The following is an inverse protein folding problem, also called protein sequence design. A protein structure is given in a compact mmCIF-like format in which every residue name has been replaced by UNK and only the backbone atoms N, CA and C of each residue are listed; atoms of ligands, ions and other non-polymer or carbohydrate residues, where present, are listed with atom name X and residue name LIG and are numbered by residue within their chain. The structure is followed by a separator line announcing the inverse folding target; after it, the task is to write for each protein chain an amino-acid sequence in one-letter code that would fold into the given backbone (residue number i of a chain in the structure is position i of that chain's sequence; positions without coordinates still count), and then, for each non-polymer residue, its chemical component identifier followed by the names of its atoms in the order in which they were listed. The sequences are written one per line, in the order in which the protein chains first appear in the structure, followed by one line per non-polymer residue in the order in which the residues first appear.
data_IF_891706226006
#
_entry.id   IF_891706226006
#
_cell.length_a   1.000
_cell.length_b   1.000
_cell.length_c   1.000
_cell.angle_alpha   90.00
_cell.angle_beta   90.00
_cell.angle_gamma   90.00
#
_symmetry.space_group_name_H-M   'P 1'
#
loop_
_entity.id
_entity.type
_entity.pdbx_description
1 polymer ?
#
# COMPACT_ATOMS: atom_id res chain seq x y z
N UNK A 1 -14.71 -27.19 21.59
CA UNK A 1 -14.61 -26.64 20.64
C UNK A 1 -14.79 -25.47 20.24
N UNK A 2 -13.41 -24.68 20.05
CA UNK A 2 -13.89 -23.08 20.04
C UNK A 2 -14.58 -22.95 19.18
N UNK A 3 -15.68 -21.97 19.66
CA UNK A 3 -16.46 -21.19 18.45
C UNK A 3 -15.87 -20.47 17.16
N UNK A 4 -16.01 -21.02 16.09
CA UNK A 4 -15.70 -20.49 14.70
C UNK A 4 -16.83 -19.58 14.43
N UNK A 5 -16.12 -18.50 14.16
CA UNK A 5 -17.46 -17.31 13.28
C UNK A 5 -17.38 -17.97 11.73
N UNK A 6 -18.09 -18.51 11.14
CA UNK A 6 -18.12 -18.69 9.98
C UNK A 6 -18.95 -17.56 8.92
N UNK A 7 -19.76 -16.68 10.09
CA UNK A 7 -19.98 -15.09 9.21
C UNK A 7 -19.41 -14.11 9.04
N UNK A 8 -18.40 -14.20 9.56
CA UNK A 8 -17.04 -12.88 9.68
C UNK A 8 -17.15 -12.03 8.21
N UNK A 9 -17.43 -11.23 8.40
CA UNK A 9 -17.19 -9.94 7.13
C UNK A 9 -16.16 -9.20 7.17
N UNK A 10 -15.68 -9.17 8.25
CA UNK A 10 -14.14 -7.85 8.80
C UNK A 10 -13.28 -8.89 9.26
N UNK A 11 -12.10 -7.94 8.40
CA UNK A 11 -10.99 -8.59 9.12
C UNK A 11 -10.87 -8.97 10.77
N UNK A 12 -10.98 -7.58 11.75
CA UNK A 12 -11.33 -7.85 13.05
C UNK A 12 -11.81 -9.75 13.89
N UNK A 13 -12.52 -9.53 12.82
CA UNK A 13 -13.89 -10.73 13.08
C UNK A 13 -13.06 -11.85 12.96
N UNK A 14 -12.24 -12.13 11.62
CA UNK A 14 -11.45 -12.92 11.40
C UNK A 14 -10.63 -13.58 11.76
N UNK A 15 -9.92 -12.46 13.18
CA UNK A 15 -8.40 -12.65 13.86
C UNK A 15 -9.02 -13.86 14.82
N UNK A 16 -10.16 -13.49 15.29
CA UNK A 16 -10.60 -14.37 16.77
C UNK A 16 -10.29 -16.18 15.78
N UNK A 17 -10.56 -16.23 14.64
CA UNK A 17 -10.73 -17.97 14.11
C UNK A 17 -8.96 -17.98 14.04
N UNK A 18 -8.41 -16.54 13.25
CA UNK A 18 -7.17 -17.36 13.16
C UNK A 18 -6.36 -17.75 14.77
N UNK A 19 -6.58 -16.78 15.63
CA UNK A 19 -6.26 -17.44 17.18
C UNK A 19 -6.66 -18.76 17.27
N UNK A 20 -8.20 -19.50 17.13
CA UNK A 20 -8.45 -20.73 17.10
C UNK A 20 -7.49 -21.70 16.21
N UNK A 21 -6.89 -20.79 14.91
CA UNK A 21 -6.06 -22.12 13.76
C UNK A 21 -4.48 -22.04 14.56
N UNK A 22 -4.00 -20.92 15.11
CA UNK A 22 -2.91 -20.99 15.75
C UNK A 22 -2.82 -21.83 16.93
N UNK A 23 -3.80 -21.96 18.01
CA UNK A 23 -3.77 -22.67 19.22
C UNK A 23 -3.48 -24.06 18.57
N UNK A 24 -4.50 -24.28 17.32
CA UNK A 24 -4.25 -25.98 16.70
C UNK A 24 -2.47 -26.06 16.54
N UNK A 25 -2.65 -25.49 15.76
CA UNK A 25 -1.69 -25.88 15.46
C UNK A 25 0.30 -25.68 16.70
N UNK A 26 0.04 -25.02 17.44
CA UNK A 26 0.62 -25.28 18.59
C UNK A 26 0.35 -26.70 19.39
N UNK A 27 -0.79 -26.76 19.88
CA UNK A 27 -0.93 -27.98 20.31
C UNK A 27 -0.85 -29.08 19.64
N UNK A 28 -0.68 -29.35 17.84
CA UNK A 28 -0.65 -30.47 17.19
C UNK A 28 1.46 -30.42 16.77
N UNK A 29 2.25 -29.26 17.72
CA UNK A 29 3.25 -29.15 17.56
C UNK A 29 3.50 -29.03 15.56
N UNK A 30 2.92 -28.44 14.96
CA UNK A 30 3.23 -28.19 13.99
C UNK A 30 3.67 -26.29 13.40
N UNK A 31 5.07 -27.18 13.22
CA UNK A 31 5.95 -25.56 13.11
C UNK A 31 5.75 -24.35 11.70
N UNK A 32 4.79 -24.67 11.48
CA UNK A 32 4.54 -23.74 10.01
C UNK A 32 4.19 -22.55 10.67
N UNK A 33 4.80 -20.93 10.33
CA UNK A 33 3.95 -19.88 10.82
C UNK A 33 2.66 -19.68 9.87
N UNK A 34 1.88 -19.02 10.73
CA UNK A 34 0.94 -18.43 10.30
C UNK A 34 0.77 -16.86 9.58
N UNK A 35 0.94 -16.48 8.94
CA UNK A 35 1.05 -14.91 8.53
C UNK A 35 -0.52 -14.26 8.47
N UNK A 36 -0.67 -14.33 9.35
CA UNK A 36 -2.31 -14.25 10.33
C UNK A 36 -3.07 -12.41 9.37
N UNK A 37 -1.60 -11.77 9.80
CA UNK A 37 -1.53 -10.22 9.31
C UNK A 37 -1.94 -10.22 7.75
N UNK A 38 -1.46 -10.89 6.74
CA UNK A 38 -1.48 -11.01 5.44
C UNK A 38 -2.94 -12.11 4.96
N UNK A 39 -3.06 -12.93 5.71
CA UNK A 39 -4.22 -13.90 5.31
C UNK A 39 -5.87 -13.24 5.70
N UNK A 40 -5.42 -12.52 7.09
CA UNK A 40 -6.80 -11.74 6.80
C UNK A 40 -7.15 -10.58 5.98
N UNK A 41 -6.03 -9.99 5.48
CA UNK A 41 -6.21 -8.61 4.63
C UNK A 41 -6.97 -9.38 3.01
N UNK A 42 -7.09 -11.12 3.34
CA UNK A 42 -7.34 -11.65 2.07
C UNK A 42 -6.51 -11.22 0.62
N UNK A 43 -5.13 -10.91 0.83
CA UNK A 43 -4.21 -11.05 -0.20
C UNK A 43 -4.17 -12.20 -0.47
N UNK A 44 -4.53 -12.19 -1.97
CA UNK A 44 -4.79 -13.73 -2.59
C UNK A 44 -3.48 -14.70 -3.08
N UNK A 45 -1.92 -13.58 -3.38
CA UNK A 45 -0.94 -14.44 -3.08
C UNK A 45 -0.57 -15.48 -1.62
N UNK A 46 -0.66 -14.77 -0.62
CA UNK A 46 -0.54 -15.06 0.37
C UNK A 46 -1.58 -16.55 0.93
N UNK A 47 -2.77 -16.13 0.39
CA UNK A 47 -3.49 -17.13 0.62
C UNK A 47 -3.71 -18.40 -0.23
N UNK A 48 -3.27 -18.43 -1.01
CA UNK A 48 -3.11 -19.32 -2.28
C UNK A 48 -1.62 -20.07 -1.77
N UNK A 49 -0.86 -19.30 -1.54
CA UNK A 49 0.80 -20.48 -1.04
C UNK A 49 0.22 -20.85 0.40
N UNK A 50 -0.61 -20.23 1.44
CA UNK A 50 -0.84 -20.93 2.82
C UNK A 50 -1.85 -22.39 2.14
N UNK A 51 -2.80 -21.99 1.44
CA UNK A 51 -3.76 -23.26 0.99
C UNK A 51 -2.90 -24.38 0.33
N UNK A 52 -2.03 -24.18 -0.36
CA UNK A 52 -1.19 -25.17 -1.34
C UNK A 52 -0.18 -25.65 -0.14
N UNK A 53 0.13 -25.35 0.65
CA UNK A 53 1.21 -25.47 1.88
C UNK A 53 -0.11 -26.69 2.89
N UNK A 54 -1.46 -26.02 3.53
CA UNK A 54 -2.20 -26.93 3.87
C UNK A 54 -2.18 -28.66 3.08
N UNK A 55 -2.78 -28.01 1.56
CA UNK A 55 -2.83 -29.34 1.04
C UNK A 55 -2.26 -30.33 0.46
N UNK A 56 -0.63 -29.86 0.71
CA UNK A 56 0.53 -30.67 0.93
C UNK A 56 0.38 -31.46 2.86
N UNK A 57 0.07 -30.47 3.61
CA UNK A 57 0.32 -31.32 4.81
C UNK A 57 -1.06 -32.07 4.97
N UNK A 58 -2.10 -31.68 3.97
CA UNK A 58 -3.61 -32.80 4.55
C UNK A 58 -3.07 -34.29 3.75
N UNK A 59 -2.38 -34.06 2.52
CA UNK A 59 -2.24 -35.34 1.73
C UNK A 59 -1.05 -36.15 2.43
N UNK A 60 -0.43 -35.39 3.10
CA UNK A 60 0.80 -36.34 3.80
C UNK A 60 0.23 -36.91 5.29
N UNK A 61 -0.76 -36.62 5.32
CA UNK A 61 -0.86 -36.77 7.31
C UNK A 61 -2.91 -37.45 7.30
N UNK A 62 -3.31 -37.54 6.38
CA UNK A 62 -4.28 -37.94 5.92
C UNK A 62 -4.64 -39.51 5.35
N UNK A 63 -5.35 -40.11 6.66
CA UNK A 63 -5.21 -41.62 6.90
C UNK A 63 -6.42 -42.33 5.83
N UNK A 64 -7.22 -42.00 5.12
CA UNK A 64 -8.60 -41.69 4.69
C UNK A 64 -9.39 -41.88 5.08
N UNK A 65 -9.92 -41.62 6.56
CA UNK A 65 -11.18 -41.47 7.02
C UNK A 65 -12.11 -40.29 6.34
N UNK A 66 -13.39 -40.97 5.84
CA UNK A 66 -14.29 -40.21 5.38
C UNK A 66 -14.85 -39.16 5.85
N UNK A 67 -14.45 -37.71 5.86
CA UNK A 67 -15.25 -36.57 6.71
C UNK A 67 -16.70 -36.43 6.74
N UNK A 68 -17.41 -36.79 5.91
CA UNK A 68 -18.47 -36.87 5.44
C UNK A 68 -19.63 -37.78 6.95
N UNK A 69 -18.79 -38.40 7.22
CA UNK A 69 -19.28 -38.75 8.62
C UNK A 69 -18.78 -38.36 9.70
N UNK A 70 -18.18 -37.37 9.82
CA UNK A 70 -18.18 -36.19 11.18
C UNK A 70 -18.72 -35.37 11.18
N UNK A 71 -19.26 -34.89 9.99
CA UNK A 71 -20.10 -33.93 9.74
C UNK A 71 -21.50 -33.79 10.06
N UNK A 72 -22.41 -35.17 9.88
CA UNK A 72 -23.74 -35.82 9.97
C UNK A 72 -24.29 -35.39 11.24
N UNK A 73 -23.84 -34.59 12.24
CA UNK A 73 -24.37 -34.42 13.76
C UNK A 73 -24.80 -32.90 13.84
N UNK A 74 -24.65 -32.03 12.62
CA UNK A 74 -24.86 -30.60 13.07
C UNK A 74 -26.22 -30.28 12.25
N UNK A 75 -26.89 -29.49 12.65
CA UNK A 75 -28.68 -29.06 11.72
C UNK A 75 -28.04 -28.57 10.48
N UNK A 76 -28.86 -29.36 10.01
CA UNK A 76 -28.76 -28.34 8.50
C UNK A 76 -29.73 -26.75 8.20
N UNK A 77 -28.95 -26.20 8.03
CA UNK A 77 -29.51 -25.10 8.28
C UNK A 77 -28.62 -23.85 7.82
N UNK A 78 -27.42 -24.24 7.10
CA UNK A 78 -26.47 -23.50 6.54
C UNK A 78 -27.09 -23.38 5.00
N UNK A 79 -27.87 -21.89 5.06
CA UNK A 79 -28.03 -21.33 3.59
C UNK A 79 -26.33 -21.05 2.74
N UNK A 80 -26.06 -21.84 1.72
CA UNK A 80 -25.14 -21.96 0.67
C UNK A 80 -24.87 -20.89 0.41
N UNK A 81 -23.84 -20.14 1.14
CA UNK A 81 -23.58 -18.90 0.58
C UNK A 81 -22.42 -18.94 -0.81
N UNK A 82 -23.29 -18.19 -1.84
CA UNK A 82 -23.05 -17.82 -3.57
C UNK A 82 -21.59 -18.35 -3.46
N UNK A 83 -21.17 -19.26 -4.22
CA UNK A 83 -20.01 -19.72 -4.24
C UNK A 83 -19.45 -18.76 -5.55
N UNK A 84 -18.67 -17.81 -5.32
CA UNK A 84 -18.22 -16.81 -5.91
C UNK A 84 -17.19 -17.73 -7.61
N UNK A 85 -17.80 -17.53 -8.74
CA UNK A 85 -17.50 -18.27 -9.59
C UNK A 85 -16.34 -18.15 -9.94
N UNK A 86 -15.45 -19.49 -10.27
CA UNK A 86 -14.44 -18.74 -11.09
C UNK A 86 -14.42 -17.88 -12.28
N UNK A 87 -15.02 -18.08 -13.00
CA UNK A 87 -15.89 -16.90 -14.12
C UNK A 87 -15.66 -15.59 -13.85
N UNK A 88 -16.22 -15.21 -12.23
CA UNK A 88 -15.98 -13.75 -11.91
C UNK A 88 -14.89 -13.95 -11.02
N UNK A 89 -14.47 -14.41 -10.85
CA UNK A 89 -12.57 -14.71 -10.18
C UNK A 89 -11.73 -14.10 -10.99
N UNK A 90 -11.75 -14.65 -12.20
CA UNK A 90 -11.53 -14.28 -13.63
C UNK A 90 -11.40 -13.19 -14.08
N UNK A 91 -12.52 -12.22 -14.16
CA UNK A 91 -13.22 -11.21 -14.21
C UNK A 91 -12.64 -10.43 -13.23
N UNK A 92 -12.36 -10.47 -12.27
CA UNK A 92 -11.55 -9.13 -11.47
C UNK A 92 -10.50 -9.10 -11.00
N UNK A 93 -10.03 -10.55 -11.48
CA UNK A 93 -8.18 -10.58 -11.41
C UNK A 93 -7.93 -9.57 -12.57
N UNK A 94 -8.97 -9.54 -14.19
CA UNK A 94 -8.51 -9.15 -15.12
C UNK A 94 -8.52 -7.62 -14.82
N UNK A 95 -9.40 -7.34 -14.26
CA UNK A 95 -9.88 -5.52 -13.67
C UNK A 95 -9.24 -5.25 -12.80
N UNK A 96 -8.30 -6.16 -11.84
CA UNK A 96 -7.43 -5.64 -11.12
C UNK A 96 -5.69 -5.39 -11.76
N UNK A 97 -5.63 -6.10 -12.88
CA UNK A 97 -4.47 -5.97 -13.45
C UNK A 97 -4.90 -4.59 -14.59
N UNK A 98 -5.65 -4.76 -14.81
CA UNK A 98 -6.22 -2.95 -16.30
C UNK A 98 -5.99 -1.96 -15.09
N UNK A 99 -6.23 -1.81 -13.89
CA UNK A 99 -5.79 -0.79 -12.84
C UNK A 99 -4.77 -0.52 -12.25
N UNK A 100 -4.09 -1.60 -12.43
CA UNK A 100 -2.55 -1.32 -12.01
C UNK A 100 -1.50 -0.76 -12.89
N UNK A 101 -2.31 -1.06 -13.90
CA UNK A 101 -1.65 -0.62 -15.49
C UNK A 101 -2.23 1.00 -15.58
N UNK A 102 -2.94 1.04 -15.28
CA UNK A 102 -3.39 2.17 -15.01
C UNK A 102 -2.84 3.29 -13.96
N UNK A 103 -2.72 3.09 -13.00
CA UNK A 103 -2.24 3.86 -11.54
C UNK A 103 -0.65 3.55 -12.08
N UNK A 104 -0.31 2.92 -12.77
CA UNK A 104 1.48 3.13 -13.01
C UNK A 104 1.62 4.16 -14.31
N UNK A 105 0.19 4.62 -15.40
CA UNK A 105 0.81 5.53 -16.19
C UNK A 105 0.09 6.46 -15.73
N UNK A 106 -0.57 6.72 -14.82
CA UNK A 106 -1.14 7.73 -14.02
C UNK A 106 0.54 8.40 -12.94
N UNK A 107 1.19 7.28 -12.13
CA UNK A 107 2.09 7.79 -11.48
C UNK A 107 3.36 8.35 -12.21
N UNK A 108 3.54 7.95 -13.94
CA UNK A 108 4.55 8.24 -14.42
C UNK A 108 4.18 9.76 -14.59
N UNK A 109 2.68 10.09 -15.00
CA UNK A 109 2.29 11.42 -15.73
C UNK A 109 2.65 12.05 -14.44
N UNK A 110 2.05 11.96 -13.62
CA UNK A 110 2.32 12.60 -11.91
C UNK A 110 3.76 13.21 -11.96
N UNK A 111 4.96 12.50 -11.88
CA UNK A 111 5.85 12.48 -11.35
C UNK A 111 6.75 13.14 -12.36
N UNK A 112 5.77 13.07 -14.30
CA UNK A 112 6.69 13.76 -15.05
C UNK A 112 6.07 15.72 -14.86
N UNK A 113 4.33 15.77 -14.61
CA UNK A 113 4.09 16.93 -14.08
C UNK A 113 4.78 17.56 -12.96
N UNK A 114 5.16 16.76 -11.91
CA UNK A 114 5.79 16.78 -10.72
C UNK A 114 7.57 17.69 -10.83
N UNK A 115 7.88 16.82 -11.66
CA UNK A 115 9.25 17.08 -12.04
C UNK A 115 9.24 18.64 -12.92
N UNK A 116 8.66 18.97 -13.79
CA UNK A 116 8.27 20.49 -14.71
C UNK A 116 8.26 21.51 -13.43
N UNK A 117 7.35 20.79 -12.49
CA UNK A 117 6.97 22.41 -11.03
C UNK A 117 8.21 22.55 -10.31
N UNK A 118 9.07 21.30 -10.38
CA UNK A 118 10.08 21.67 -9.73
C UNK A 118 11.09 22.01 -10.45
N UNK A 119 11.13 22.01 -11.50
CA UNK A 119 12.20 22.68 -12.66
C UNK A 119 12.17 24.08 -12.73
N UNK A 120 10.46 24.81 -12.38
CA UNK A 120 10.44 25.91 -12.57
C UNK A 120 9.96 26.57 -11.26
N UNK A 121 10.03 25.76 -10.07
CA UNK A 121 10.46 26.37 -8.96
C UNK A 121 12.02 26.66 -8.87
N UNK A 122 12.94 25.67 -8.62
CA UNK A 122 14.40 26.71 -9.20
C UNK A 122 14.66 27.54 -9.63
N UNK A 123 13.69 27.70 -10.96
CA UNK A 123 14.41 28.44 -11.57
C UNK A 123 13.76 29.81 -11.18
N UNK A 124 13.05 29.98 -11.04
CA UNK A 124 11.87 31.01 -10.21
C UNK A 124 12.96 31.71 -8.40
N UNK A 125 13.37 30.48 -7.88
CA UNK A 125 14.31 30.62 -6.64
C UNK A 125 15.68 31.52 -7.06
N UNK A 126 16.82 30.60 -7.95
CA UNK A 126 17.44 31.21 -8.20
C UNK A 126 17.17 32.65 -8.55
N UNK A 127 16.00 32.87 -9.47
CA UNK A 127 15.94 34.26 -10.17
C UNK A 127 15.96 35.18 -8.64
N UNK A 128 14.95 35.06 -7.98
CA UNK A 128 14.69 35.83 -6.78
C UNK A 128 15.56 35.71 -5.91
N UNK A 129 16.76 34.89 -5.94
CA UNK A 129 18.12 35.48 -5.43
C UNK A 129 18.89 36.08 -5.98
N UNK A 130 19.00 36.38 -7.22
CA UNK A 130 19.64 37.11 -7.81
C UNK A 130 19.27 39.06 -7.45
N UNK A 131 17.83 39.02 -7.64
CA UNK A 131 17.24 40.01 -7.71
C UNK A 131 16.78 40.88 -6.88
N UNK A 132 16.97 39.81 -5.66
CA UNK A 132 16.54 40.33 -4.07
C UNK A 132 17.83 40.51 -3.09
N UNK A 133 18.35 42.00 -2.92
CA UNK A 133 19.95 42.19 -2.08
C UNK A 133 18.92 42.29 -0.48
N UNK A 134 20.06 41.18 0.02
CA UNK A 134 19.82 41.19 1.58
C UNK A 134 20.29 42.70 2.02
N UNK A 135 19.38 43.40 2.76
CA UNK A 135 20.51 44.03 3.61
C UNK A 135 20.91 44.10 4.96
N UNK A 136 21.43 44.78 5.43
CA UNK A 136 21.91 44.02 6.95
C UNK A 136 20.77 44.31 8.25
N UNK A 137 19.40 44.92 7.48
CA UNK A 137 18.28 44.60 8.71
C UNK A 137 17.28 43.43 8.48
N UNK A 138 17.98 42.97 7.37
CA UNK A 138 17.07 41.76 6.92
C UNK A 138 16.01 41.38 6.07
N UNK A 139 15.82 43.46 5.55
CA UNK A 139 14.72 43.75 4.64
C UNK A 139 15.21 43.03 3.66
N UNK A 140 14.41 42.64 2.70
CA UNK A 140 14.26 42.56 1.12
C UNK A 140 14.66 43.99 -0.17
N UNK A 141 15.44 44.21 -0.23
CA UNK A 141 15.24 45.42 -1.38
C UNK A 141 15.70 44.70 -2.93
N UNK A 142 14.68 45.40 -3.70
CA UNK A 142 14.44 44.82 -4.75
C UNK A 142 15.02 46.27 -5.74
N UNK A 143 15.69 46.36 -6.84
CA UNK A 143 16.04 47.48 -7.41
C UNK A 143 14.18 47.49 -8.41
N UNK A 144 14.02 48.79 -8.45
CA UNK A 144 12.75 48.98 -8.64
C UNK A 144 12.74 48.86 -10.01
N UNK A 145 13.76 48.70 -11.25
CA UNK A 145 13.32 48.26 -12.51
C UNK A 145 13.10 46.68 -12.63
N UNK A 146 13.32 46.23 -11.66
CA UNK A 146 13.14 44.70 -11.63
C UNK A 146 11.54 44.63 -10.80
N UNK A 147 10.58 45.51 -10.03
CA UNK A 147 9.56 45.32 -8.84
C UNK A 147 8.35 44.46 -9.47
N UNK A 148 8.56 44.90 -10.80
CA UNK A 148 6.97 43.73 -11.58
C UNK A 148 7.22 42.59 -11.95
N UNK A 149 9.04 42.53 -11.65
CA UNK A 149 9.25 40.95 -12.05
C UNK A 149 9.19 39.89 -10.91
N UNK A 150 10.11 40.65 -9.63
CA UNK A 150 9.81 40.09 -8.21
C UNK A 150 8.37 39.97 -8.07
N UNK A 151 7.13 40.47 -8.32
CA UNK A 151 6.19 40.57 -8.04
C UNK A 151 5.59 39.32 -8.30
N UNK A 152 5.46 39.27 -10.26
CA UNK A 152 5.36 37.81 -11.03
C UNK A 152 5.73 36.61 -10.49
N UNK A 153 7.16 36.66 -9.86
CA UNK A 153 8.20 35.30 -9.52
C UNK A 153 7.59 34.97 -8.07
N UNK A 154 7.25 35.63 -7.42
CA UNK A 154 6.73 35.82 -5.78
C UNK A 154 4.99 35.37 -6.05
N UNK A 155 4.18 35.97 -7.12
CA UNK A 155 2.89 34.93 -7.60
C UNK A 155 3.14 33.56 -7.61
N UNK A 156 4.28 33.33 -8.79
CA UNK A 156 4.04 32.02 -9.10
C UNK A 156 4.46 31.05 -8.10
N UNK A 157 5.44 32.11 -6.95
CA UNK A 157 6.19 31.05 -5.68
C UNK A 157 4.22 30.94 -4.58
N UNK A 158 3.82 31.31 -4.91
CA UNK A 158 2.37 31.58 -4.06
C UNK A 158 1.68 30.11 -4.77
N UNK A 159 1.85 30.08 -5.80
CA UNK A 159 0.86 29.12 -6.72
C UNK A 159 0.83 27.89 -6.12
N UNK A 160 2.80 27.56 -6.42
CA UNK A 160 3.57 26.37 -6.36
C UNK A 160 3.72 25.74 -4.67
N UNK A 161 3.52 27.21 -3.84
CA UNK A 161 3.22 26.83 -2.11
C UNK A 161 2.01 26.65 -1.66
N UNK A 162 1.03 26.73 -2.69
CA UNK A 162 -0.17 26.67 -2.42
C UNK A 162 -0.74 25.25 -2.08
N UNK A 163 -1.02 24.93 -0.75
CA UNK A 163 -1.11 23.64 0.02
C UNK A 163 -2.62 23.46 0.02
N UNK A 164 -3.43 22.48 -0.31
CA UNK A 164 -4.52 22.05 0.45
C UNK A 164 -4.78 21.37 1.65
N UNK A 165 -6.30 22.44 2.29
CA UNK A 165 -6.24 21.59 3.89
C UNK A 165 -6.36 20.14 3.47
N UNK A 166 -4.89 19.53 4.46
CA UNK A 166 -4.49 18.22 4.42
C UNK A 166 -3.27 17.87 4.16
N UNK A 167 -2.66 18.27 2.94
CA UNK A 167 -1.34 18.10 2.17
C UNK A 167 -0.44 18.80 3.19
N UNK A 168 -0.14 18.31 4.06
CA UNK A 168 1.32 18.48 4.52
C UNK A 168 2.68 18.41 3.62
N UNK A 169 3.82 19.67 3.75
CA UNK A 169 4.61 20.01 3.05
C UNK A 169 5.65 18.79 4.03
N UNK A 170 6.50 17.84 3.22
CA UNK A 170 7.42 16.86 4.08
C UNK A 170 8.42 18.25 4.36
N UNK A 171 8.83 18.92 5.77
CA UNK A 171 9.83 19.32 5.96
C UNK A 171 10.58 19.14 5.18
N UNK A 172 11.96 20.52 4.45
CA UNK A 172 12.63 20.66 4.06
C UNK A 172 13.86 19.96 4.27
N UNK A 173 14.13 19.14 5.33
CA UNK A 173 15.05 18.52 5.92
C UNK A 173 15.61 16.97 5.76
N UNK A 174 14.71 16.35 4.62
CA UNK A 174 14.44 15.34 4.47
C UNK A 174 14.78 15.00 2.86
N UNK A 175 16.06 15.36 2.24
CA UNK A 175 16.35 14.85 1.10
C UNK A 175 17.34 14.19 1.84
N UNK A 176 17.25 12.75 2.66
CA UNK A 176 18.00 11.85 2.29
C UNK A 176 19.05 11.43 1.31
N UNK A 177 19.96 12.17 1.07
CA UNK A 177 21.15 11.47 -0.29
C UNK A 177 20.50 10.11 -0.55
N UNK A 178 20.53 9.37 -1.22
CA UNK A 178 20.47 8.16 -1.60
C UNK A 178 21.46 7.65 -1.04
N UNK A 179 21.26 6.75 -0.22
CA UNK A 179 22.40 5.75 0.25
C UNK A 179 23.32 5.53 -1.10
N UNK A 180 24.59 5.51 -1.08
CA UNK A 180 25.59 4.81 -2.17
C UNK A 180 25.35 3.64 -2.59
N UNK A 181 24.85 3.04 -3.57
CA UNK A 181 24.42 2.02 -3.65
C UNK A 181 25.45 1.03 -3.46
N UNK A 182 25.77 0.60 -2.52
CA UNK A 182 26.77 -0.66 -2.32
C UNK A 182 27.56 -1.60 -3.79
N UNK A 183 28.03 -1.31 -4.90
CA UNK A 183 28.51 -1.73 -5.95
C UNK A 183 29.14 -3.37 -5.81
N UNK A 184 28.75 -3.82 -4.73
CA UNK A 184 29.83 -4.99 -4.48
C UNK A 184 28.33 -6.35 -4.29
N UNK A 185 27.36 -6.31 -5.14
CA UNK A 185 26.73 -7.42 -4.83
C UNK A 185 26.07 -7.69 -6.61
N UNK A 186 26.76 -7.54 -7.24
CA UNK A 186 26.93 -8.24 -8.66
C UNK A 186 28.13 -8.57 -9.06
N UNK A 187 28.62 -9.09 -8.61
CA UNK A 187 29.06 -10.77 -9.40
C UNK A 187 29.16 -12.32 -8.57
#
# INVERSE_FOLDING_TARGET
MSRINFGARHDYESLANFKVLQNVFIKNRIDKPIPVDRLVRCKMQDNLEFLQWIKKFWDMHYTGEDPARRMSVAPRGATRAPAVSNEMLNQLTAEIDEMKVSVDSLERERDFYFGKLRDVEVIVQERLAEILRPTEDGEELVDPNYASESDLLKQIQSVLYHTEEGFELPDAAETEDPAPLDETEIF
#
